data_IF_062244273085
#
_entry.id   IF_062244273085
#
_cell.length_a   1.000
_cell.length_b   1.000
_cell.length_c   1.000
_cell.angle_alpha   90.00
_cell.angle_beta   90.00
_cell.angle_gamma   90.00
#
_symmetry.space_group_name_H-M   'P 1'
#
loop_
_entity.id
_entity.type
_entity.pdbx_description
1 polymer ?
#
# COMPACT_ATOMS: atom_id res chain seq x y z
N UNK A 1 -11.63 26.93 26.66
CA UNK A 1 -12.48 25.42 26.25
C UNK A 1 -12.10 25.01 24.69
N UNK A 2 -10.77 24.93 24.01
CA UNK A 2 -10.78 24.06 22.88
C UNK A 2 -9.50 23.56 22.60
N UNK A 3 -8.98 22.27 23.34
CA UNK A 3 -7.82 21.96 23.09
C UNK A 3 -8.08 20.19 23.26
N UNK A 4 -9.09 19.70 22.80
CA UNK A 4 -9.28 18.32 23.29
C UNK A 4 -9.77 17.47 22.45
N UNK A 5 -9.91 18.49 20.88
CA UNK A 5 -10.89 17.60 19.68
C UNK A 5 -9.69 17.65 18.20
N UNK A 6 -8.48 17.79 18.56
CA UNK A 6 -7.60 17.08 17.43
C UNK A 6 -5.96 17.12 17.41
N UNK A 7 -5.81 15.51 17.25
CA UNK A 7 -3.96 15.84 17.05
C UNK A 7 -3.61 16.00 16.26
N UNK A 8 -3.28 17.96 16.09
CA UNK A 8 -3.21 18.14 15.16
C UNK A 8 -1.50 18.23 14.18
N UNK A 9 -0.95 16.73 14.71
CA UNK A 9 0.58 16.73 14.54
C UNK A 9 0.99 15.56 15.33
N UNK A 10 0.90 14.27 14.57
CA UNK A 10 2.06 13.02 14.32
C UNK A 10 2.06 12.25 13.69
N UNK A 11 0.88 12.01 12.32
CA UNK A 11 0.99 10.85 11.59
C UNK A 11 1.99 11.11 10.69
N UNK A 12 2.46 12.43 10.40
CA UNK A 12 3.86 12.93 8.73
C UNK A 12 4.78 12.93 9.95
N UNK A 13 5.21 13.30 10.92
CA UNK A 13 6.86 13.12 11.96
C UNK A 13 6.95 11.92 11.98
N UNK A 14 6.08 10.59 12.59
CA UNK A 14 6.15 9.52 12.75
C UNK A 14 6.26 9.23 11.68
N UNK A 15 5.25 9.19 10.35
CA UNK A 15 5.64 8.63 8.97
C UNK A 15 7.37 9.15 8.58
N UNK A 16 8.06 9.75 9.30
CA UNK A 16 9.13 10.93 8.17
C UNK A 16 10.00 10.06 9.29
N UNK A 17 10.22 9.37 10.90
CA UNK A 17 11.14 9.24 11.42
C UNK A 17 11.20 7.64 11.26
N UNK A 18 9.99 6.77 10.60
CA UNK A 18 9.80 5.93 10.01
C UNK A 18 10.82 5.12 9.27
N UNK A 19 9.86 6.11 8.00
CA UNK A 19 10.81 6.41 6.78
C UNK A 19 12.13 6.47 6.74
N UNK A 20 12.94 7.17 7.83
CA UNK A 20 14.39 7.41 7.84
C UNK A 20 14.58 6.36 8.44
N UNK A 21 14.36 5.70 9.55
CA UNK A 21 14.85 4.37 9.84
C UNK A 21 14.80 3.51 8.76
N UNK A 22 13.83 3.23 8.22
CA UNK A 22 13.88 2.70 6.94
C UNK A 22 15.01 2.18 5.98
N UNK A 23 15.44 3.74 5.76
CA UNK A 23 15.99 4.89 4.43
C UNK A 23 17.54 4.27 5.24
N UNK A 24 17.69 3.90 6.70
CA UNK A 24 18.91 3.49 7.42
C UNK A 24 19.01 1.77 7.28
N UNK A 25 17.80 1.02 7.49
CA UNK A 25 17.55 0.00 7.11
C UNK A 25 18.14 -0.33 5.45
N UNK A 26 19.53 -1.05 5.17
CA UNK A 26 18.85 -1.09 3.84
C UNK A 26 18.10 -2.51 3.04
N UNK A 27 16.86 -2.02 2.69
CA UNK A 27 16.00 -2.83 2.33
C UNK A 27 16.49 -2.69 1.10
N UNK A 28 16.17 -4.19 0.59
CA UNK A 28 16.35 -4.38 -1.03
C UNK A 28 15.36 -3.68 -1.77
N UNK A 29 15.47 -3.81 -3.10
CA UNK A 29 14.32 -3.09 -3.65
C UNK A 29 13.22 -3.89 -3.90
N UNK A 30 13.58 -5.43 -3.75
CA UNK A 30 12.49 -6.32 -3.73
C UNK A 30 11.83 -6.06 -2.44
N UNK A 31 12.71 -5.90 -1.65
CA UNK A 31 11.59 -5.84 -0.01
C UNK A 31 10.38 -5.18 -0.41
N UNK A 32 11.00 -3.38 -0.63
CA UNK A 32 10.18 -2.59 -0.56
C UNK A 32 9.36 -2.84 -1.83
N UNK A 33 9.52 -2.95 -2.97
CA UNK A 33 8.49 -3.41 -4.01
C UNK A 33 6.82 -4.88 -3.28
N UNK A 34 7.94 -5.49 -2.60
CA UNK A 34 7.00 -6.37 -2.02
C UNK A 34 5.87 -6.14 -0.80
N UNK A 35 6.81 -5.20 -0.24
CA UNK A 35 5.90 -4.04 0.96
C UNK A 35 4.82 -3.16 0.24
N UNK A 36 5.09 -2.51 -1.18
CA UNK A 36 3.93 -1.58 -1.37
C UNK A 36 2.87 -2.94 -1.92
N UNK A 37 3.32 -3.96 -3.06
CA UNK A 37 2.14 -4.75 -3.56
C UNK A 37 1.41 -5.30 -2.08
N UNK A 38 1.87 -5.60 -1.44
CA UNK A 38 1.43 -5.93 0.29
C UNK A 38 0.44 -4.96 0.70
N UNK A 39 0.68 -3.78 0.29
CA UNK A 39 0.05 -3.02 0.89
C UNK A 39 -1.44 -2.64 0.03
N UNK A 40 -1.06 -2.69 -1.04
CA UNK A 40 -2.05 -2.56 -2.76
C UNK A 40 -2.91 -3.59 -2.45
N UNK A 41 -2.35 -4.79 -2.40
CA UNK A 41 -3.51 -5.90 -2.26
C UNK A 41 -3.92 -5.93 -1.08
N UNK A 42 -3.95 -5.83 0.10
CA UNK A 42 -5.08 -5.48 1.25
C UNK A 42 -6.07 -3.99 1.44
N UNK A 43 -5.23 -3.44 0.48
CA UNK A 43 -6.73 -2.22 0.39
C UNK A 43 -7.74 -2.48 -0.36
N UNK A 44 -8.10 -3.50 -1.39
CA UNK A 44 -9.38 -4.02 -1.99
C UNK A 44 -10.10 -4.89 -0.83
N UNK A 45 -9.66 -5.34 0.56
CA UNK A 45 -9.91 -6.33 1.34
C UNK A 45 -11.19 -5.13 2.58
N UNK A 46 -12.49 -5.47 2.65
CA UNK A 46 -13.28 -4.37 3.07
C UNK A 46 -13.06 -4.90 4.54
N UNK A 47 -13.52 -4.10 5.40
CA UNK A 47 -12.93 -3.38 6.97
C UNK A 47 -12.24 -3.11 7.24
N UNK A 48 -12.16 -2.83 8.90
CA UNK A 48 -10.53 -1.76 8.63
C UNK A 48 -9.33 -2.98 9.02
N UNK A 49 -9.75 -4.52 8.61
CA UNK A 49 -8.44 -5.28 8.44
C UNK A 49 -7.21 -5.14 7.51
N UNK A 50 -7.50 -4.45 6.20
CA UNK A 50 -6.48 -4.23 5.90
C UNK A 50 -5.44 -4.17 5.74
N UNK A 51 -5.00 -2.84 7.30
CA UNK A 51 -3.27 -2.95 7.75
C UNK A 51 -3.13 -3.99 8.02
N UNK A 52 -4.02 -5.42 9.27
CA UNK A 52 -3.72 -6.40 9.27
C UNK A 52 -3.50 -7.46 8.30
N UNK A 53 -4.05 -7.60 7.40
CA UNK A 53 -3.75 -7.72 6.14
C UNK A 53 -2.69 -7.94 5.19
N UNK A 54 -2.52 -6.36 5.30
CA UNK A 54 -1.23 -5.89 4.77
C UNK A 54 0.15 -6.41 5.78
N UNK A 55 -0.35 -5.95 7.01
CA UNK A 55 1.32 -6.56 7.98
C UNK A 55 1.48 -8.50 7.96
N UNK A 56 0.40 -9.32 8.09
CA UNK A 56 0.89 -10.54 7.81
C UNK A 56 0.98 -11.02 6.13
N UNK A 57 0.42 -10.27 5.22
CA UNK A 57 1.12 -10.52 3.85
C UNK A 57 2.42 -9.80 3.69
N UNK A 58 2.84 -8.88 4.32
CA UNK A 58 4.07 -8.33 4.67
C UNK A 58 5.07 -9.08 5.14
N UNK A 59 4.52 -9.78 6.44
CA UNK A 59 5.38 -10.35 6.90
C UNK A 59 6.13 -12.02 5.83
N UNK A 60 5.30 -12.53 5.06
CA UNK A 60 4.72 -13.78 4.32
C UNK A 60 5.89 -13.60 3.30
N UNK A 61 5.52 -12.29 2.67
CA UNK A 61 6.17 -12.18 1.50
C UNK A 61 8.16 -11.70 1.99
N UNK A 62 8.53 -12.14 3.16
CA UNK A 62 9.27 -10.96 3.69
C UNK A 62 10.14 -9.43 3.27
N UNK A 63 8.65 -8.70 2.95
CA UNK A 63 8.53 -7.50 2.54
C UNK A 63 8.89 -6.24 3.52
N UNK A 64 9.04 -4.79 3.23
CA UNK A 64 8.92 -3.99 3.81
C UNK A 64 7.52 -3.80 4.51
N UNK A 65 7.43 -3.74 6.09
CA UNK A 65 5.91 -3.19 6.74
C UNK A 65 5.65 -2.48 6.30
N UNK A 66 6.84 -1.03 6.27
CA UNK A 66 6.22 0.54 6.15
C UNK A 66 6.29 0.44 4.91
N UNK A 67 6.85 0.16 3.76
CA UNK A 67 6.41 -0.09 2.06
C UNK A 67 5.07 -0.64 2.38
N UNK A 68 4.85 -1.37 2.87
CA UNK A 68 3.16 -2.32 3.15
C UNK A 68 2.40 -1.12 3.90
N UNK A 69 2.93 -0.61 4.78
CA UNK A 69 2.00 0.52 5.79
C UNK A 69 1.68 1.89 4.63
N UNK A 70 2.24 2.43 3.78
CA UNK A 70 2.25 3.35 2.91
C UNK A 70 1.24 2.96 1.69
N UNK A 71 1.82 1.65 1.28
CA UNK A 71 0.89 1.21 0.03
C UNK A 71 -0.80 1.37 0.89
N UNK A 72 -1.19 0.40 1.97
CA UNK A 72 -2.06 0.65 2.14
C UNK A 72 -2.83 1.78 2.82
N UNK A 73 -2.28 2.89 3.08
CA UNK A 73 -2.87 4.45 3.22
C UNK A 73 -2.99 5.26 1.84
N UNK A 74 -2.04 4.75 0.86
CA UNK A 74 -2.16 5.69 -0.34
C UNK A 74 -3.29 4.79 -0.40
N UNK A 75 -3.56 3.91 -1.04
CA UNK A 75 -5.13 3.07 -2.17
C UNK A 75 -6.06 2.70 -0.55
N UNK A 76 -5.84 2.82 0.68
CA UNK A 76 -6.94 2.57 1.97
C UNK A 76 -7.58 3.56 2.25
N UNK A 77 -7.50 5.08 1.64
CA UNK A 77 -8.05 6.35 2.06
C UNK A 77 -9.45 6.54 1.95
N UNK A 78 -10.50 7.25 2.53
CA UNK A 78 -11.82 7.23 2.80
C UNK A 78 -12.37 7.55 1.12
N UNK A 79 -11.80 8.49 0.43
CA UNK A 79 -12.14 8.90 -0.58
C UNK A 79 -11.74 7.66 -1.80
N UNK A 80 -11.06 6.77 -1.59
CA UNK A 80 -10.42 5.52 -2.49
C UNK A 80 -11.59 4.17 -2.21
N UNK A 81 -11.57 4.13 -0.58
CA UNK A 81 -12.53 3.00 -0.37
C UNK A 81 -13.86 3.00 -1.02
N UNK A 82 -14.97 3.72 -1.93
CA UNK A 82 -15.57 3.34 -2.40
C UNK A 82 -15.81 2.96 -4.06
N UNK A 83 -14.72 3.31 -4.46
CA UNK A 83 -13.87 3.08 -6.14
C UNK A 83 -13.33 1.57 -5.73
N UNK A 84 -12.46 1.63 -4.75
CA UNK A 84 -12.24 -0.19 -4.14
C UNK A 84 -12.88 -1.16 -4.42
N UNK A 85 -13.87 -0.52 -3.37
CA UNK A 85 -14.67 -1.70 -2.68
C UNK A 85 -16.13 -1.79 -4.18
N UNK A 86 -16.50 -0.84 -4.90
CA UNK A 86 -17.24 -1.16 -5.95
C UNK A 86 -16.68 -2.06 -6.44
N UNK A 87 -15.70 -1.62 -7.17
CA UNK A 87 -14.78 -2.80 -8.49
C UNK A 87 -14.49 -4.03 -7.58
N UNK A 88 -14.15 -4.40 -6.32
CA UNK A 88 -14.42 -5.33 -5.82
C UNK A 88 -15.69 -6.72 -5.62
N UNK A 89 -16.33 -5.81 -5.56
CA UNK A 89 -17.65 -6.16 -5.33
C UNK A 89 -18.25 -6.37 -6.94
N UNK A 90 -18.08 -5.43 -8.14
CA UNK A 90 -18.41 -5.98 -9.43
C UNK A 90 -17.78 -6.69 -9.86
N UNK A 91 -16.29 -7.19 -9.49
CA UNK A 91 -15.88 -8.05 -10.03
C UNK A 91 -15.67 -9.87 -9.50
N UNK A 92 -16.03 -9.43 -8.25
CA UNK A 92 -16.93 -10.27 -7.65
C UNK A 92 -18.56 -11.16 -7.49
N UNK A 93 -19.28 -10.19 -8.00
CA UNK A 93 -20.35 -10.44 -8.78
C UNK A 93 -20.68 -11.21 -10.53
N UNK A 94 -18.96 -10.75 -11.00
CA UNK A 94 -18.39 -10.92 -12.35
C UNK A 94 -18.22 -12.38 -12.10
N UNK A 95 -17.63 -12.50 -10.85
CA UNK A 95 -16.69 -14.31 -10.77
C UNK A 95 -18.32 -15.38 -10.42
N UNK A 96 -19.05 -14.42 -9.43
CA UNK A 96 -20.12 -15.18 -9.03
C UNK A 96 -21.41 -15.51 -9.76
N UNK A 97 -21.03 -15.26 -10.90
CA UNK A 97 -22.42 -15.06 -12.09
C UNK A 97 -23.81 -16.16 -12.25
N UNK A 98 -23.47 -16.88 -11.29
CA UNK A 98 -24.66 -17.68 -10.98
C UNK A 98 -25.51 -17.70 -9.22
N UNK A 99 -24.84 -17.16 -8.70
CA UNK A 99 -26.08 -17.24 -7.33
C UNK A 99 -26.38 -15.93 -6.95
N UNK A 100 -26.39 -14.51 -7.13
CA UNK A 100 -26.43 -13.56 -6.38
C UNK A 100 -27.87 -12.44 -7.44
N UNK A 101 -28.90 -12.19 -6.67
CA UNK A 101 -30.21 -10.93 -7.82
C UNK A 101 -29.49 -10.17 -8.26
N UNK A 102 -30.00 -10.60 -9.67
CA UNK A 102 -29.65 -9.17 -10.57
C UNK A 102 -29.83 -7.72 -10.70
N UNK A 103 -30.07 -7.88 -9.32
CA UNK A 103 -30.58 -6.40 -9.00
C UNK A 103 -29.60 -6.04 -8.39
N UNK A 104 -28.46 -5.01 -8.87
CA UNK A 104 -27.90 -4.25 -8.55
C UNK A 104 -27.16 -4.37 -7.14
N UNK A 105 -26.22 -3.11 -6.73
CA UNK A 105 -26.29 -3.06 -5.02
C UNK A 105 -27.31 -3.02 -4.29
N UNK A 106 -27.56 -3.48 -3.74
CA UNK A 106 -29.12 -2.62 -2.71
C UNK A 106 -28.96 -1.33 -2.13
N UNK A 107 -29.92 -0.54 -2.96
CA UNK A 107 -29.72 0.94 -3.00
C UNK A 107 -30.10 1.28 -1.27
N UNK A 108 -29.87 0.54 -0.61
CA UNK A 108 -29.82 0.48 1.00
C UNK A 108 -28.42 0.39 1.13
N UNK A 109 -26.95 0.21 0.38
CA UNK A 109 -25.93 0.49 1.11
C UNK A 109 -25.56 1.29 2.21
N UNK A 110 -25.77 2.71 1.74
CA UNK A 110 -25.77 3.69 2.52
C UNK A 110 -26.59 3.35 4.11
N UNK A 111 -27.86 3.14 3.83
CA UNK A 111 -28.67 2.68 5.06
C UNK A 111 -27.83 1.54 6.07
N UNK A 112 -27.69 0.94 5.58
CA UNK A 112 -27.62 -0.55 6.35
C UNK A 112 -25.73 -0.46 6.51
N UNK A 113 -25.24 0.31 6.19
CA UNK A 113 -23.83 0.84 6.86
C UNK A 113 -23.96 1.97 8.33
N UNK A 114 -25.71 2.81 8.21
CA UNK A 114 -26.14 3.22 9.61
C UNK A 114 -26.53 2.31 10.33
N UNK A 115 -27.42 1.29 9.91
CA UNK A 115 -28.09 0.29 10.84
C UNK A 115 -27.06 -1.23 11.26
N UNK A 116 -25.93 -1.14 12.05
CA UNK A 116 -25.29 -1.86 12.38
C UNK A 116 -25.42 -3.11 12.69
N UNK A 117 -25.45 -3.74 11.72
CA UNK A 117 -26.08 -5.11 11.51
C UNK A 117 -24.87 -6.30 10.83
N UNK A 118 -23.74 -6.09 11.32
CA UNK A 118 -22.61 -6.49 10.85
C UNK A 118 -22.69 -7.83 10.02
N UNK A 119 -23.63 -8.50 10.73
CA UNK A 119 -24.11 -10.09 10.50
C UNK A 119 -24.63 -10.12 9.21
N UNK A 120 -25.83 -8.78 8.79
CA UNK A 120 -26.72 -9.16 7.46
C UNK A 120 -25.97 -8.54 6.77
N UNK A 121 -24.31 -7.98 6.39
CA UNK A 121 -23.86 -7.50 5.55
C UNK A 121 -22.73 -8.76 5.13
N UNK A 122 -22.70 -9.74 5.83
CA UNK A 122 -21.72 -10.69 5.40
C UNK A 122 -21.65 -11.56 4.02
N UNK A 123 -22.89 -12.27 3.96
CA UNK A 123 -23.07 -13.13 2.80
C UNK A 123 -23.08 -11.81 1.50
N UNK A 124 -24.12 -10.85 1.36
CA UNK A 124 -24.70 -10.22 0.40
C UNK A 124 -23.66 -9.24 0.06
N UNK A 125 -23.23 -8.44 0.56
CA UNK A 125 -21.82 -7.84 0.81
C UNK A 125 -20.48 -8.02 0.56
N UNK A 126 -19.93 -8.85 1.58
CA UNK A 126 -18.46 -8.75 2.20
C UNK A 126 -17.86 -9.96 1.30
N UNK A 127 -18.85 -10.98 0.79
CA UNK A 127 -18.42 -12.50 0.17
C UNK A 127 -17.92 -12.10 -1.04
N UNK A 128 -18.85 -12.03 -1.98
CA UNK A 128 -18.95 -11.51 -3.19
C UNK A 128 -17.52 -10.28 -3.18
N UNK A 129 -17.06 -9.06 -2.70
CA UNK A 129 -16.00 -8.56 -2.15
C UNK A 129 -15.11 -9.27 -2.13
N UNK A 130 -14.40 -9.84 -1.39
CA UNK A 130 -13.74 -10.76 -1.11
C UNK A 130 -12.64 -11.66 -1.97
N UNK A 131 -13.72 -12.23 -2.95
CA UNK A 131 -13.98 -13.09 -4.34
C UNK A 131 -13.10 -12.06 -4.98
N UNK A 132 -13.69 -11.15 -5.33
CA UNK A 132 -13.29 -10.16 -6.38
C UNK A 132 -12.10 -8.89 -5.78
N UNK A 133 -12.21 -9.13 -4.35
CA UNK A 133 -10.72 -8.71 -4.31
C UNK A 133 -9.19 -9.03 -4.04
N UNK A 134 -9.51 -10.76 -4.40
CA UNK A 134 -8.15 -11.27 -4.58
C UNK A 134 -7.91 -11.02 -5.98
N UNK A 135 -8.46 -11.61 -7.21
CA UNK A 135 -7.85 -11.39 -8.56
C UNK A 135 -7.77 -9.84 -8.34
N UNK A 136 -8.65 -8.85 -8.20
CA UNK A 136 -7.83 -7.26 -8.37
C UNK A 136 -7.06 -7.32 -7.82
N UNK A 137 -6.70 -7.54 -6.23
CA UNK A 137 -5.78 -7.43 -5.57
C UNK A 137 -4.58 -7.90 -6.02
N UNK A 138 -4.40 -8.81 -6.24
CA UNK A 138 -3.14 -9.77 -7.17
C UNK A 138 -2.86 -8.25 -8.21
N UNK A 139 -3.79 -8.91 -9.03
CA UNK A 139 -3.29 -7.75 -10.84
C UNK A 139 -2.44 -6.64 -10.33
N UNK A 140 -3.09 -5.30 -9.05
CA UNK A 140 -3.00 -4.43 -9.10
C UNK A 140 -1.62 -4.96 -8.33
N UNK A 141 -1.42 -5.55 -6.99
CA UNK A 141 -0.38 -5.96 -6.65
C UNK A 141 0.85 -6.15 -7.50
N UNK A 142 0.45 -6.97 -8.48
CA UNK A 142 2.04 -7.30 -9.19
C UNK A 142 2.23 -6.25 -9.91
N UNK A 143 1.44 -5.38 -10.23
CA UNK A 143 1.59 -4.12 -11.13
C UNK A 143 2.56 -2.76 -10.27
N UNK A 144 1.62 -2.55 -8.89
CA UNK A 144 3.03 -1.97 -8.33
C UNK A 144 4.19 -2.59 -7.91
N UNK A 145 4.49 -3.64 -7.49
CA UNK A 145 5.34 -4.68 -7.44
C UNK A 145 6.24 -4.30 -8.56
N UNK A 146 6.15 -4.54 -9.69
CA UNK A 146 7.17 -4.06 -11.14
C UNK A 146 7.24 -3.00 -10.75
N UNK A 147 6.55 -1.67 -11.19
CA UNK A 147 6.73 -0.54 -11.04
C UNK A 147 7.32 0.60 -9.72
N UNK A 148 7.24 -0.58 -8.66
CA UNK A 148 7.69 -0.32 -7.59
C UNK A 148 9.54 -0.85 -7.53
N UNK A 149 10.14 -1.70 -8.26
CA UNK A 149 10.82 -2.75 -8.05
C UNK A 149 11.69 -2.08 -9.22
N UNK A 150 11.23 -1.39 -10.17
CA UNK A 150 11.82 -0.77 -11.53
C UNK A 150 12.60 0.48 -10.99
N UNK A 151 11.62 1.38 -10.46
CA UNK A 151 11.69 2.43 -10.01
C UNK A 151 13.09 2.34 -9.16
N UNK A 152 12.74 1.76 -8.03
CA UNK A 152 13.80 1.62 -6.97
C UNK A 152 15.18 0.97 -7.67
N UNK A 153 15.38 0.22 -8.66
CA UNK A 153 16.78 -0.29 -9.12
C UNK A 153 17.25 0.94 -10.03
N UNK A 154 16.58 1.52 -10.96
CA UNK A 154 16.81 2.95 -11.84
C UNK A 154 17.67 3.76 -10.85
N UNK A 155 16.67 3.97 -9.24
CA UNK A 155 16.94 5.15 -8.44
C UNK A 155 18.47 4.72 -7.83
N UNK A 156 18.79 3.20 -7.47
CA UNK A 156 19.82 2.37 -6.94
C UNK A 156 21.01 3.15 -7.91
N UNK A 157 20.66 2.55 -9.17
CA UNK A 157 21.84 2.78 -10.31
C UNK A 157 22.16 4.11 -10.10
N UNK A 158 21.15 4.97 -10.64
CA UNK A 158 21.55 6.45 -10.40
C UNK A 158 22.07 6.77 -9.24
N UNK A 159 22.49 6.29 -8.02
CA UNK A 159 23.26 7.12 -6.82
C UNK A 159 24.69 6.46 -6.83
N UNK A 160 24.74 4.79 -7.49
CA UNK A 160 26.08 4.22 -7.20
C UNK A 160 26.64 5.30 -8.49
N UNK A 161 26.51 5.47 -9.37
CA UNK A 161 26.75 6.63 -10.58
C UNK A 161 27.19 7.89 -10.20
N UNK A 162 26.52 8.80 -9.53
CA UNK A 162 26.55 9.83 -8.70
C UNK A 162 27.88 9.57 -7.26
N UNK A 163 27.80 8.45 -7.08
CA UNK A 163 28.88 8.28 -5.71
C UNK A 163 30.34 8.15 -6.10
N UNK A 164 30.10 6.83 -7.28
CA UNK A 164 31.29 7.12 -8.21
C UNK A 164 31.74 8.01 -8.67
N UNK A 165 31.50 8.96 -9.05
CA UNK A 165 31.68 10.45 -9.94
C UNK A 165 32.20 11.10 -8.66
N UNK A 166 31.84 11.67 -7.25
CA UNK A 166 32.20 12.20 -6.16
C UNK A 166 33.49 11.35 -6.14
N UNK A 167 33.14 10.10 -5.78
CA UNK A 167 34.90 9.44 -5.31
C UNK A 167 36.04 9.70 -6.51
N UNK A 168 35.95 9.73 -7.83
CA UNK A 168 36.72 10.20 -8.77
C UNK A 168 37.07 11.34 -8.78
N UNK A 169 36.33 12.81 -8.63
CA UNK A 169 36.82 14.20 -8.08
C UNK A 169 37.05 14.14 -6.95
N UNK A 170 37.22 13.41 -5.94
CA UNK A 170 37.87 13.20 -4.30
C UNK A 170 38.98 13.31 -5.18
N UNK A 171 39.35 11.97 -5.45
CA UNK A 171 40.70 11.26 -6.15
C UNK A 171 41.56 12.25 -6.73
N UNK A 172 41.00 12.96 -7.69
CA UNK A 172 41.90 14.06 -8.80
C UNK A 172 41.92 15.41 -7.88
N UNK A 173 41.25 15.62 -6.87
CA UNK A 173 41.87 16.89 -6.01
C UNK A 173 42.75 16.84 -4.75
N UNK A 174 42.65 15.12 -4.53
CA UNK A 174 44.07 14.99 -3.60
C UNK A 174 45.03 14.78 -4.13
N UNK A 175 45.23 14.56 -5.42
CA UNK A 175 46.60 14.55 -6.46
C UNK A 175 47.26 15.77 -7.10
N UNK A 176 46.37 17.30 -7.28
CA UNK A 176 46.86 18.29 -7.13
C UNK A 176 47.05 19.49 -6.42
N UNK A 177 47.75 18.65 -4.87
CA UNK A 177 47.85 19.40 -4.13
C UNK A 177 49.43 19.26 -3.80
N UNK A 178 50.39 19.78 -4.59
CA UNK A 178 51.75 19.44 -4.13
C UNK A 178 52.22 19.38 -2.95
N UNK A 179 52.91 19.25 -2.13
CA UNK A 179 53.78 19.39 -1.09
C UNK A 179 54.74 20.57 -1.15
N UNK A 180 54.25 22.07 -0.86
CA UNK A 180 55.36 22.90 -0.58
C UNK A 180 56.77 22.35 0.17
#
# INVERSE_FOLDING_TARGET
MRTYLWPRRSFSRSLQYFSKRILRLKATPHAVAAGVAAGVFASFFPLGFHFAVAAVLCWVVAGNLVAAALGAVFFGNPLTFPLLWGASWEVGKLILHERLPKNGPPAHLGEMMHTLSFAKLWHPVLEPMLIGAVPLGLIFGLIFYGITRWGMTAFREQRRKRMAERAHKAGHRGREVPAE
#
